data_IF_753151715561
#
_entry.id   IF_753151715561
#
_cell.length_a   1.000
_cell.length_b   1.000
_cell.length_c   1.000
_cell.angle_alpha   90.00
_cell.angle_beta   90.00
_cell.angle_gamma   90.00
#
_symmetry.space_group_name_H-M   'P 1'
#
loop_
_entity.id
_entity.type
_entity.pdbx_description
1 polymer ?
#
# COMPACT_ATOMS: atom_id res chain seq x y z
N UNK A 1 -4.18 -8.66 8.15
CA UNK A 1 -4.94 -10.01 8.74
C UNK A 1 -5.75 -11.03 7.85
N UNK A 2 -6.52 -10.42 6.48
CA UNK A 2 -6.83 -11.08 5.74
C UNK A 2 -5.48 -12.23 5.28
N UNK A 3 -4.66 -12.51 4.93
CA UNK A 3 -3.45 -13.09 4.65
C UNK A 3 -3.56 -13.95 5.97
N UNK A 4 -3.58 -14.23 7.09
CA UNK A 4 -2.85 -14.89 8.41
C UNK A 4 -4.43 -15.71 8.36
N UNK A 5 -5.43 -15.21 8.54
CA UNK A 5 -6.89 -15.84 8.65
C UNK A 5 -6.93 -17.23 7.62
N UNK A 6 -6.80 -16.39 6.11
CA UNK A 6 -6.42 -17.65 4.84
C UNK A 6 -5.09 -18.52 5.48
N UNK A 7 -4.29 -18.43 5.80
CA UNK A 7 -3.03 -19.39 6.53
C UNK A 7 -3.91 -20.48 7.15
N UNK A 8 -4.63 -20.04 8.67
CA UNK A 8 -5.15 -20.80 9.33
C UNK A 8 -6.35 -21.86 8.67
N UNK A 9 -7.19 -21.65 7.68
CA UNK A 9 -7.88 -22.29 6.99
C UNK A 9 -6.84 -23.43 6.21
N UNK A 10 -5.61 -22.71 5.53
CA UNK A 10 -4.98 -23.89 5.34
C UNK A 10 -4.57 -25.01 6.12
N UNK A 11 -3.86 -24.65 6.85
CA UNK A 11 -3.50 -25.70 7.82
C UNK A 11 -4.00 -26.09 8.64
N UNK A 12 -5.11 -25.83 9.40
CA UNK A 12 -5.88 -26.48 10.64
C UNK A 12 -7.48 -26.49 9.98
N UNK A 13 -8.02 -26.11 8.61
CA UNK A 13 -9.19 -26.11 8.07
C UNK A 13 -10.43 -25.66 8.73
N UNK A 14 -9.79 -24.18 9.35
CA UNK A 14 -11.10 -23.64 10.44
C UNK A 14 -10.08 -22.33 10.73
N UNK A 15 -11.20 -21.48 11.17
CA UNK A 15 -10.62 -19.76 11.16
C UNK A 15 -11.04 -19.46 12.76
N UNK A 16 -9.73 -18.69 13.42
CA UNK A 16 -10.17 -17.87 14.94
C UNK A 16 -11.45 -17.59 14.72
N UNK A 17 -11.58 -17.30 15.74
CA UNK A 17 -13.19 -16.26 16.64
C UNK A 17 -12.85 -14.82 16.30
N UNK A 18 -12.01 -14.48 16.02
CA UNK A 18 -11.63 -12.97 15.82
C UNK A 18 -10.99 -12.18 14.47
N UNK A 19 -11.36 -13.45 13.77
CA UNK A 19 -11.69 -13.13 11.80
C UNK A 19 -12.88 -13.29 11.69
N UNK A 20 -13.95 -12.80 11.75
CA UNK A 20 -15.41 -12.61 10.75
C UNK A 20 -15.01 -12.55 9.73
N UNK A 21 -14.50 -12.06 9.14
CA UNK A 21 -14.58 -11.73 7.56
C UNK A 21 -13.95 -12.03 6.22
N UNK A 22 -13.69 -13.61 7.00
CA UNK A 22 -12.99 -14.50 6.49
C UNK A 22 -14.19 -15.72 6.31
N UNK A 23 -14.55 -16.44 4.88
CA UNK A 23 -15.42 -17.19 5.04
C UNK A 23 -14.90 -18.73 5.26
N UNK A 24 -15.29 -19.30 5.96
CA UNK A 24 -15.10 -21.10 6.31
C UNK A 24 -15.50 -21.14 8.06
N UNK A 25 -15.57 -22.58 8.96
CA UNK A 25 -15.97 -22.68 10.23
C UNK A 25 -15.04 -22.25 10.87
N UNK A 26 -15.64 -21.48 12.04
CA UNK A 26 -15.19 -21.35 13.16
C UNK A 26 -14.45 -22.31 14.06
N UNK A 27 -13.01 -22.14 14.72
CA UNK A 27 -12.37 -23.60 15.02
C UNK A 27 -12.72 -23.62 16.74
N UNK A 28 -12.75 -25.21 16.38
CA UNK A 28 -13.61 -25.83 17.88
C UNK A 28 -12.04 -25.62 18.68
N UNK A 29 -11.62 -25.93 20.16
CA UNK A 29 -11.20 -25.73 20.88
C UNK A 29 -9.45 -27.12 19.84
N UNK A 30 -10.34 -28.20 19.56
CA UNK A 30 -9.38 -28.69 18.92
C UNK A 30 -8.52 -27.74 17.84
N UNK A 31 -9.16 -27.06 17.41
CA UNK A 31 -8.65 -26.75 15.99
C UNK A 31 -7.72 -25.40 16.15
N UNK A 32 -7.94 -24.95 17.30
CA UNK A 32 -7.15 -23.71 18.10
C UNK A 32 -6.17 -24.60 18.47
N UNK A 33 -6.03 -25.71 19.23
CA UNK A 33 -5.09 -26.53 20.09
C UNK A 33 -3.78 -26.63 18.31
N UNK A 34 -4.79 -27.04 17.23
CA UNK A 34 -3.84 -27.23 16.14
C UNK A 34 -2.64 -26.10 15.55
N UNK A 35 -3.78 -24.83 15.48
CA UNK A 35 -2.83 -23.72 15.28
C UNK A 35 -1.83 -22.73 16.00
N UNK A 36 -2.21 -22.98 17.22
CA UNK A 36 -0.99 -23.35 18.55
C UNK A 36 0.02 -23.99 18.32
N UNK A 37 -0.22 -25.19 17.81
CA UNK A 37 1.41 -26.42 17.53
C UNK A 37 2.14 -25.67 16.59
N UNK A 38 1.25 -25.21 16.00
CA UNK A 38 1.57 -24.59 14.18
C UNK A 38 3.34 -24.17 14.56
N UNK A 39 4.33 -24.07 14.63
CA UNK A 39 5.43 -23.11 14.49
C UNK A 39 5.48 -21.89 13.83
N UNK A 40 6.11 -20.82 14.76
CA UNK A 40 6.12 -19.65 14.49
C UNK A 40 6.86 -19.30 12.87
N UNK A 41 5.58 -18.21 12.21
CA UNK A 41 5.87 -18.20 11.22
C UNK A 41 5.16 -18.72 10.22
N UNK A 42 4.62 -19.70 10.45
CA UNK A 42 4.18 -20.62 9.42
C UNK A 42 2.03 -19.91 9.82
N UNK A 43 1.63 -19.53 10.20
CA UNK A 43 0.72 -18.90 10.06
C UNK A 43 0.20 -17.42 11.34
N UNK A 44 0.88 -17.59 12.45
CA UNK A 44 1.20 -16.08 13.15
C UNK A 44 2.64 -15.81 13.18
N UNK A 45 3.01 -14.89 12.44
CA UNK A 45 4.59 -14.08 13.02
C UNK A 45 4.77 -13.25 11.92
N UNK A 46 5.90 -12.08 12.20
CA UNK A 46 6.04 -11.14 11.26
C UNK A 46 7.00 -12.02 10.14
N UNK A 47 7.31 -12.76 10.06
CA UNK A 47 8.08 -14.05 9.24
C UNK A 47 6.80 -14.20 8.41
N UNK A 48 5.58 -14.12 8.53
CA UNK A 48 4.43 -14.72 7.28
C UNK A 48 4.72 -14.24 6.00
N UNK A 49 4.70 -14.98 4.72
CA UNK A 49 5.22 -14.56 3.35
C UNK A 49 4.24 -14.11 2.99
N UNK A 50 3.66 -12.86 3.53
CA UNK A 50 2.67 -12.02 3.45
C UNK A 50 2.94 -10.59 2.31
N UNK A 51 2.70 -10.68 0.95
CA UNK A 51 2.92 -9.29 0.58
C UNK A 51 1.79 -8.07 0.97
N UNK A 52 1.42 -7.50 1.97
CA UNK A 52 0.47 -6.46 2.49
C UNK A 52 1.28 -5.34 1.78
N UNK A 53 0.69 -4.96 0.95
CA UNK A 53 0.27 -3.49 0.84
C UNK A 53 -0.02 -2.34 1.92
N UNK A 54 0.47 -1.59 2.34
CA UNK A 54 0.11 -0.30 3.03
C UNK A 54 -0.89 0.31 2.17
N UNK A 55 -2.15 1.00 2.87
CA UNK A 55 -3.11 1.40 2.57
C UNK A 55 -2.89 3.08 2.09
N UNK A 56 -3.39 3.79 1.22
CA UNK A 56 -3.13 4.74 0.92
C UNK A 56 -3.24 6.06 1.67
N UNK A 57 -4.23 5.74 2.64
CA UNK A 57 -4.72 6.52 3.42
C UNK A 57 -4.45 5.58 4.86
N UNK A 58 -3.88 6.03 5.98
CA UNK A 58 -3.65 5.69 7.06
C UNK A 58 -3.56 7.06 8.48
N UNK A 59 -4.20 6.84 9.35
CA UNK A 59 -4.55 7.42 10.58
C UNK A 59 -3.28 6.54 11.71
N UNK A 60 -2.20 7.24 12.40
CA UNK A 60 -1.88 7.32 13.18
C UNK A 60 -2.23 7.67 14.37
N UNK A 61 -2.61 6.80 15.87
CA UNK A 61 -2.61 7.58 17.17
C UNK A 61 -1.08 7.64 17.59
N UNK A 62 -0.65 8.23 17.97
CA UNK A 62 0.57 8.49 19.10
C UNK A 62 0.03 8.72 20.53
N UNK A 63 0.77 7.89 21.49
CA UNK A 63 0.44 8.16 22.54
C UNK A 63 0.87 9.35 23.27
N UNK A 64 0.64 10.47 23.40
CA UNK A 64 1.21 11.90 24.09
C UNK A 64 1.75 11.47 25.64
N UNK A 65 0.98 11.33 26.85
CA UNK A 65 1.37 11.20 27.57
C UNK A 65 0.39 9.62 28.21
N UNK A 66 1.24 9.24 29.59
CA UNK A 66 -0.09 8.35 30.21
C UNK A 66 -0.05 8.82 32.08
N UNK A 67 -1.15 8.75 32.74
CA UNK A 67 -0.92 9.50 34.12
C UNK A 67 -1.51 8.81 34.39
N UNK A 68 -0.64 7.82 36.09
CA UNK A 68 -1.42 6.85 36.43
C UNK A 68 -1.70 7.32 37.93
N UNK A 69 -2.82 7.63 38.48
CA UNK A 69 -3.13 7.79 39.44
C UNK A 69 -3.61 6.65 40.62
N UNK A 70 -2.90 6.49 41.31
CA UNK A 70 -3.34 5.18 42.22
C UNK A 70 -3.79 5.84 43.92
N UNK A 71 -5.61 5.89 43.59
CA UNK A 71 -6.26 6.17 44.84
C UNK A 71 -6.66 5.03 46.03
N UNK A 72 -5.25 5.10 46.58
CA UNK A 72 -5.40 4.16 47.91
C UNK A 72 -6.51 5.38 49.35
N UNK A 73 -7.36 4.38 49.25
CA UNK A 73 -8.61 5.31 50.13
C UNK A 73 -7.76 4.63 51.67
N UNK A 74 -6.98 6.18 52.18
CA UNK A 74 -6.86 5.57 53.69
C UNK A 74 -8.13 5.59 54.45
N UNK A 75 -8.27 4.24 54.68
CA UNK A 75 -9.43 3.59 55.42
C UNK A 75 -9.80 2.30 54.45
N UNK A 76 -9.07 0.94 54.97
CA UNK A 76 -9.00 -0.25 53.83
C UNK A 76 -10.39 -1.04 53.64
N UNK A 77 -10.92 -0.65 52.39
CA UNK A 77 -12.26 -1.52 51.64
C UNK A 77 -11.90 -2.24 50.76
N UNK A 78 -11.66 -3.83 51.51
CA UNK A 78 -10.60 -4.57 50.44
C UNK A 78 -11.02 -5.40 49.31
N UNK A 79 -12.71 -4.71 49.28
CA UNK A 79 -12.89 -5.52 47.43
C UNK A 79 -13.54 -4.50 46.27
N UNK A 80 -12.57 -3.12 46.29
CA UNK A 80 -12.75 -2.84 45.03
C UNK A 80 -11.69 -2.23 44.33
N UNK A 81 -11.52 -3.04 43.71
CA UNK A 81 -10.15 -2.61 43.03
C UNK A 81 -10.94 -2.16 41.74
N UNK A 82 -11.00 -0.30 41.93
CA UNK A 82 -12.15 0.08 40.59
C UNK A 82 -11.08 0.52 39.67
N UNK A 83 -10.25 -0.20 39.01
CA UNK A 83 -10.11 0.74 37.55
C UNK A 83 -10.52 1.39 36.94
N UNK A 84 -10.30 3.15 36.93
CA UNK A 84 -10.93 3.99 36.15
C UNK A 84 -9.71 4.43 34.76
N UNK A 85 -10.08 4.03 33.29
CA UNK A 85 -9.53 4.06 32.88
C UNK A 85 -10.35 5.48 31.76
N UNK A 86 -9.36 6.92 31.79
CA UNK A 86 -10.01 7.91 31.07
C UNK A 86 -9.06 8.03 30.15
N UNK A 87 -9.37 7.81 28.46
CA UNK A 87 -9.00 8.36 27.29
C UNK A 87 -9.22 9.54 26.78
N UNK A 88 -8.54 10.48 26.18
CA UNK A 88 -8.68 11.98 25.83
C UNK A 88 -7.88 11.99 24.15
N UNK A 89 -8.62 11.84 23.37
CA UNK A 89 -8.07 12.47 22.21
C UNK A 89 -8.27 13.45 21.69
N UNK A 90 -6.36 13.91 21.29
CA UNK A 90 -6.75 15.86 20.83
C UNK A 90 -6.96 15.54 19.35
N UNK A 91 -6.94 16.44 18.56
CA UNK A 91 -7.17 16.83 17.70
C UNK A 91 -5.64 16.42 16.61
N UNK A 92 -6.09 16.02 15.85
CA UNK A 92 -4.48 15.53 14.54
C UNK A 92 -3.96 16.63 14.18
N UNK A 93 -3.19 17.53 14.84
CA UNK A 93 -1.98 18.58 14.42
C UNK A 93 -1.29 18.87 13.27
N UNK A 94 -1.05 17.10 12.48
CA UNK A 94 -0.28 17.41 11.36
C UNK A 94 -0.73 15.88 10.15
N UNK A 95 -0.54 16.32 8.90
CA UNK A 95 -0.90 15.61 7.94
C UNK A 95 -0.19 15.10 6.81
N UNK A 96 0.49 14.12 6.92
CA UNK A 96 1.33 13.33 5.55
C UNK A 96 0.82 13.72 4.69
N UNK A 97 1.10 14.10 3.43
CA UNK A 97 0.89 13.82 2.00
C UNK A 97 1.52 13.35 1.16
N UNK A 98 0.94 12.31 0.26
CA UNK A 98 2.78 12.01 -1.02
C UNK A 98 1.49 12.76 -2.07
N UNK A 99 2.51 13.91 -2.69
CA UNK A 99 2.22 14.43 -3.83
C UNK A 99 3.28 14.15 -5.05
N UNK A 100 2.73 13.90 -6.43
CA UNK A 100 3.60 13.72 -7.40
C UNK A 100 4.13 15.27 -7.45
N UNK A 101 5.33 15.13 -7.68
CA UNK A 101 6.44 16.51 -7.52
C UNK A 101 6.37 16.94 -9.52
N UNK A 102 6.13 15.66 -10.34
CA UNK A 102 6.59 15.97 -11.74
C UNK A 102 5.29 15.03 -12.28
N UNK A 103 4.76 15.30 -12.95
CA UNK A 103 3.37 14.86 -14.06
C UNK A 103 4.16 15.05 -14.89
N UNK A 104 3.10 14.13 -16.03
CA UNK A 104 3.72 14.22 -17.72
C UNK A 104 3.51 15.51 -18.08
N UNK A 105 2.41 16.21 -17.68
CA UNK A 105 2.44 17.76 -18.21
C UNK A 105 3.91 18.59 -18.02
N UNK A 106 3.97 18.22 -17.29
CA UNK A 106 5.81 18.99 -16.62
C UNK A 106 6.39 18.44 -17.54
N UNK A 107 6.56 17.21 -18.11
CA UNK A 107 7.58 16.49 -18.66
C UNK A 107 7.65 17.24 -19.51
N UNK A 108 6.59 16.98 -20.45
CA UNK A 108 6.25 17.52 -21.80
C UNK A 108 6.45 19.22 -21.95
N UNK A 109 6.15 19.86 -20.71
CA UNK A 109 6.44 21.59 -20.39
C UNK A 109 8.18 21.38 -20.75
N UNK A 110 8.68 20.89 -20.15
CA UNK A 110 10.08 21.35 -19.96
C UNK A 110 11.08 20.49 -20.96
N UNK A 111 10.25 19.12 -21.48
CA UNK A 111 10.92 19.04 -22.78
C UNK A 111 10.72 19.69 -24.01
N UNK A 112 9.26 20.09 -24.33
CA UNK A 112 9.08 21.31 -25.21
C UNK A 112 9.49 22.57 -25.12
N UNK A 113 9.98 23.12 -24.39
CA UNK A 113 10.91 24.21 -23.95
C UNK A 113 11.76 23.71 -24.53
N UNK A 114 12.83 23.05 -23.96
CA UNK A 114 14.01 22.73 -24.34
C UNK A 114 14.16 22.40 -26.04
N UNK A 115 13.29 21.60 -26.30
CA UNK A 115 12.81 21.82 -28.07
C UNK A 115 12.87 23.13 -28.94
N UNK A 116 11.82 23.60 -28.25
CA UNK A 116 12.04 25.14 -28.95
C UNK A 116 12.96 26.14 -28.78
N UNK A 117 13.60 25.87 -27.53
CA UNK A 117 14.71 26.81 -27.25
C UNK A 117 16.28 26.95 -28.64
N UNK A 118 16.50 25.30 -28.66
CA UNK A 118 17.43 24.88 -28.88
C UNK A 118 17.37 24.43 -30.61
N UNK A 119 16.13 23.92 -30.91
CA UNK A 119 16.10 24.24 -32.18
C UNK A 119 14.95 24.87 -33.07
N UNK A 120 14.24 25.17 -32.42
CA UNK A 120 13.39 27.15 -32.73
C UNK A 120 12.28 26.10 -33.70
N UNK A 121 11.96 25.12 -33.51
CA UNK A 121 11.37 24.65 -34.20
C UNK A 121 10.19 23.74 -33.20
N UNK A 122 8.35 24.03 -32.95
CA UNK A 122 7.59 23.19 -32.86
C UNK A 122 7.64 21.89 -33.27
N UNK A 123 6.54 21.51 -32.47
CA UNK A 123 6.41 19.32 -32.73
C UNK A 123 5.71 19.35 -34.20
N UNK A 124 4.81 20.52 -34.23
CA UNK A 124 4.60 19.92 -35.54
C UNK A 124 5.12 20.24 -37.10
N UNK A 125 6.53 21.18 -36.98
CA UNK A 125 7.71 20.98 -37.81
C UNK A 125 8.31 19.49 -38.14
N UNK A 126 8.06 19.13 -36.64
CA UNK A 126 8.97 17.85 -36.39
C UNK A 126 8.22 17.03 -36.96
N UNK A 127 7.36 16.97 -36.94
CA UNK A 127 6.14 15.84 -37.51
C UNK A 127 6.32 15.80 -39.31
N UNK A 128 6.38 16.82 -39.66
CA UNK A 128 6.41 17.16 -41.06
C UNK A 128 7.66 16.64 -41.32
N UNK A 129 8.46 16.69 -40.97
CA UNK A 129 10.06 16.10 -40.93
C UNK A 129 9.57 14.76 -41.25
N UNK A 130 8.98 14.23 -40.43
CA UNK A 130 9.24 12.78 -40.24
C UNK A 130 8.34 12.03 -41.47
N UNK A 131 7.32 12.66 -41.36
CA UNK A 131 6.17 12.28 -42.85
C UNK A 131 7.24 12.41 -44.05
N UNK A 132 8.06 13.13 -43.85
CA UNK A 132 8.59 13.33 -45.39
C UNK A 132 9.87 12.42 -45.80
N UNK A 133 10.53 11.64 -44.17
CA UNK A 133 11.46 11.26 -44.11
C UNK A 133 10.65 9.49 -44.50
N UNK A 134 9.70 9.58 -44.34
CA UNK A 134 8.78 8.21 -44.00
C UNK A 134 8.37 7.87 -45.62
N UNK A 135 7.85 8.91 -46.49
CA UNK A 135 7.86 8.63 -47.84
C UNK A 135 9.21 8.34 -48.77
N UNK A 136 10.04 9.18 -47.99
CA UNK A 136 11.49 9.08 -48.60
C UNK A 136 11.94 7.41 -48.52
N UNK A 137 11.47 6.98 -47.37
CA UNK A 137 12.07 5.91 -47.27
C UNK A 137 11.49 4.84 -47.83
N UNK A 138 10.35 5.10 -47.56
CA UNK A 138 8.52 3.83 -48.81
C UNK A 138 8.79 3.92 -50.01
N UNK A 139 9.32 5.03 -50.85
CA UNK A 139 9.69 4.82 -52.22
C UNK A 139 11.03 4.46 -52.47
N UNK A 140 12.16 4.57 -51.59
CA UNK A 140 13.21 3.85 -51.78
C UNK A 140 13.18 2.66 -51.56
N UNK A 141 12.22 1.65 -50.33
CA UNK A 141 12.15 0.48 -50.78
C UNK A 141 11.17 -0.20 -51.62
N UNK A 142 10.14 0.48 -52.22
CA UNK A 142 9.43 0.40 -53.11
C UNK A 142 9.99 0.08 -54.64
N UNK A 143 11.53 1.23 -54.57
CA UNK A 143 12.44 0.90 -55.63
C UNK A 143 13.02 0.07 -56.05
N UNK A 144 13.73 -0.43 -54.29
CA UNK A 144 14.82 -1.66 -54.15
C UNK A 144 13.91 -2.88 -54.62
N UNK A 145 12.57 -3.08 -54.18
CA UNK A 145 12.18 -4.29 -54.43
C UNK A 145 11.87 -4.79 -56.10
N UNK A 146 11.50 -3.17 -56.79
CA UNK A 146 11.69 -3.44 -58.20
C UNK A 146 12.58 -3.82 -58.93
N UNK A 147 13.84 -3.69 -58.34
CA UNK A 147 15.09 -3.69 -59.26
C UNK A 147 15.60 -4.99 -58.62
N UNK A 148 14.99 -5.93 -57.99
CA UNK A 148 15.09 -6.96 -57.12
C UNK A 148 14.12 -8.16 -57.77
N UNK A 149 13.12 -7.94 -58.08
CA UNK A 149 12.27 -8.59 -58.83
C UNK A 149 12.96 -8.82 -60.29
#
# INVERSE_FOLDING_TARGET
MRCRAAKALELCHCKPHFYPFVDGPTCTVAGLLCLAEQPPGRWYDEKLSCRCLKPCTEIVYILVGTTQNQWRAEGGIPFKQRTSVRWEILQPKTRLLRDVLFSFEDLLVSFGGGFALFIGKNVFTLAELFDFMLHEVMDKIRQWFQTRA
#
